data_IF_943984246720
#
_entry.id   IF_943984246720
#
_cell.length_a   1.000
_cell.length_b   1.000
_cell.length_c   1.000
_cell.angle_alpha   90.00
_cell.angle_beta   90.00
_cell.angle_gamma   90.00
#
_symmetry.space_group_name_H-M   'P 1'
#
loop_
_entity.id
_entity.type
_entity.pdbx_description
1 polymer ?
#
# COMPACT_ATOMS: atom_id res chain seq x y z
N UNK A 1 -11.57 23.99 48.41
CA UNK A 1 -10.87 23.08 47.48
C UNK A 1 -9.23 23.56 47.14
N UNK A 2 -9.60 24.81 46.68
CA UNK A 2 -7.65 25.03 46.73
C UNK A 2 -6.30 25.21 47.56
N UNK A 3 -6.94 25.16 49.04
CA UNK A 3 -6.15 25.08 49.94
C UNK A 3 -5.80 23.55 50.73
N UNK A 4 -6.63 22.72 49.87
CA UNK A 4 -6.48 21.49 50.97
C UNK A 4 -5.17 20.95 49.44
N UNK A 5 -5.80 21.47 48.11
CA UNK A 5 -4.42 20.95 47.43
C UNK A 5 -3.09 21.58 47.17
N UNK A 6 -3.37 22.60 47.97
CA UNK A 6 -1.58 23.29 48.07
C UNK A 6 -1.28 22.24 49.54
N UNK A 7 -1.86 22.55 50.15
CA UNK A 7 -1.25 21.48 51.55
C UNK A 7 -0.26 19.95 51.08
N UNK A 8 -1.57 19.48 50.24
CA UNK A 8 -1.13 18.12 49.67
C UNK A 8 0.45 18.30 48.72
N UNK A 9 -0.15 19.27 47.77
CA UNK A 9 1.17 19.51 46.97
C UNK A 9 2.33 19.89 47.56
N UNK A 10 2.42 20.68 48.53
CA UNK A 10 3.84 20.80 49.35
C UNK A 10 4.26 19.94 50.10
N UNK A 11 3.08 19.03 50.99
CA UNK A 11 3.73 18.04 51.84
C UNK A 11 4.11 16.95 50.99
N UNK A 12 3.61 16.73 49.61
CA UNK A 12 3.63 15.25 48.99
C UNK A 12 4.46 15.88 47.83
N UNK A 13 5.28 16.79 47.68
CA UNK A 13 5.55 17.50 46.06
C UNK A 13 6.33 16.18 45.18
N UNK A 14 7.30 15.42 45.99
CA UNK A 14 8.14 14.45 46.07
C UNK A 14 6.60 13.25 44.90
N UNK A 15 5.79 12.91 45.04
CA UNK A 15 4.93 12.36 44.87
C UNK A 15 4.23 12.94 43.75
N UNK A 16 3.93 13.72 43.61
CA UNK A 16 3.69 14.97 42.56
C UNK A 16 4.88 15.34 41.17
N UNK A 17 6.00 14.86 41.81
CA UNK A 17 7.57 15.32 40.56
C UNK A 17 7.50 13.00 40.41
N UNK A 18 6.90 12.43 41.11
CA UNK A 18 7.44 10.89 40.61
C UNK A 18 6.14 10.71 39.61
N UNK A 19 5.08 10.42 39.75
CA UNK A 19 3.66 10.84 38.64
C UNK A 19 4.36 11.98 37.21
N UNK A 20 4.87 12.79 37.81
CA UNK A 20 4.82 13.68 36.59
C UNK A 20 5.94 13.17 35.61
N UNK A 21 7.01 12.33 36.29
CA UNK A 21 8.06 11.84 35.77
C UNK A 21 7.66 10.63 34.92
N UNK A 22 7.16 9.44 35.89
CA UNK A 22 6.11 8.19 35.36
C UNK A 22 5.27 8.31 33.76
N UNK A 23 4.73 9.63 34.32
CA UNK A 23 4.01 10.03 32.90
C UNK A 23 4.72 10.18 31.73
N UNK A 24 5.58 11.33 31.85
CA UNK A 24 6.51 11.63 31.07
C UNK A 24 7.46 10.63 30.32
N UNK A 25 8.09 9.49 31.26
CA UNK A 25 8.29 8.26 30.53
C UNK A 25 7.31 7.48 29.97
N UNK A 26 6.56 7.61 30.01
CA UNK A 26 5.39 6.62 29.14
C UNK A 26 4.45 7.22 28.09
N UNK A 27 4.62 8.65 27.96
CA UNK A 27 4.44 9.54 27.03
C UNK A 27 5.77 9.15 25.61
N UNK A 28 7.13 9.64 26.56
CA UNK A 28 8.21 9.81 25.81
C UNK A 28 8.30 7.84 24.86
N UNK A 29 8.05 6.94 25.81
CA UNK A 29 7.91 5.30 25.67
C UNK A 29 6.70 5.36 24.49
N UNK A 30 5.55 5.64 24.63
CA UNK A 30 4.43 6.06 23.24
C UNK A 30 4.90 6.60 22.00
N UNK A 31 5.36 7.27 22.28
CA UNK A 31 5.99 8.22 21.01
C UNK A 31 6.85 7.64 19.91
N UNK A 32 7.92 6.54 20.47
CA UNK A 32 8.86 6.14 20.21
C UNK A 32 8.59 4.83 19.48
N UNK A 33 7.49 3.95 20.17
CA UNK A 33 6.45 2.76 19.70
C UNK A 33 5.69 3.31 18.42
N UNK A 34 4.93 4.48 18.59
CA UNK A 34 3.89 4.47 17.44
C UNK A 34 4.83 5.20 15.98
N UNK A 35 6.05 5.90 16.16
CA UNK A 35 7.02 5.84 15.01
C UNK A 35 6.85 4.86 13.93
N UNK A 36 8.06 3.88 15.17
CA UNK A 36 8.23 2.73 14.93
C UNK A 36 6.75 1.55 14.05
N UNK A 37 5.83 1.87 14.61
CA UNK A 37 4.52 1.23 14.28
C UNK A 37 4.10 1.80 12.74
N UNK A 38 3.83 3.25 12.73
CA UNK A 38 3.97 4.23 11.69
C UNK A 38 4.96 3.38 10.25
N UNK A 39 6.10 3.35 10.33
CA UNK A 39 7.19 2.79 9.51
C UNK A 39 7.28 1.49 9.25
N UNK A 40 6.62 0.42 10.22
CA UNK A 40 6.22 -0.67 9.91
C UNK A 40 4.79 -0.88 8.92
N UNK A 41 4.04 -0.61 9.06
CA UNK A 41 2.83 -0.30 8.18
C UNK A 41 2.81 0.10 7.15
N UNK A 42 4.06 1.30 6.91
CA UNK A 42 4.56 2.09 5.78
C UNK A 42 5.22 0.67 4.71
N UNK A 43 5.79 0.35 5.40
CA UNK A 43 6.95 -0.84 4.73
C UNK A 43 5.84 -2.07 4.14
N UNK A 44 5.23 -2.44 5.38
CA UNK A 44 3.99 -3.54 4.86
C UNK A 44 3.33 -3.16 3.64
N UNK A 45 2.23 -2.02 3.41
CA UNK A 45 1.93 -1.26 2.63
C UNK A 45 2.41 -1.87 1.62
N UNK A 46 3.79 -0.98 1.38
CA UNK A 46 4.48 -0.78 0.03
C UNK A 46 4.59 -2.27 -0.65
N UNK A 47 4.98 -3.22 0.39
CA UNK A 47 5.19 -4.75 0.14
C UNK A 47 4.20 -5.02 -0.40
N UNK A 48 2.74 -5.12 0.05
CA UNK A 48 1.72 -5.63 -0.82
C UNK A 48 1.26 -5.15 -1.98
N UNK A 49 1.45 -3.92 -2.17
CA UNK A 49 1.60 -3.37 -3.26
C UNK A 49 2.63 -3.50 -4.35
N UNK A 50 3.54 -4.10 -4.15
CA UNK A 50 4.97 -5.02 -4.87
C UNK A 50 4.24 -6.07 -5.47
N UNK A 51 3.55 -6.94 -3.96
CA UNK A 51 3.24 -8.11 -4.60
C UNK A 51 2.16 -8.59 -5.26
N UNK A 52 1.33 -7.26 -5.05
CA UNK A 52 0.17 -7.33 -5.66
C UNK A 52 0.44 -6.76 -7.62
N UNK A 53 1.56 -6.50 -7.91
CA UNK A 53 1.61 -5.90 -8.87
C UNK A 53 2.88 -7.00 -9.98
N UNK A 54 3.60 -7.78 -8.50
CA UNK A 54 4.59 -9.53 -9.20
C UNK A 54 3.07 -9.87 -9.50
N UNK A 55 2.18 -10.29 -8.79
CA UNK A 55 1.20 -12.01 -8.85
C UNK A 55 0.29 -11.43 -10.37
N UNK A 56 0.10 -9.80 -10.62
CA UNK A 56 -0.84 -9.81 -12.31
C UNK A 56 0.32 -9.66 -13.20
N UNK A 57 1.15 -9.24 -12.92
CA UNK A 57 2.74 -9.60 -13.90
C UNK A 57 2.57 -10.96 -13.85
N UNK A 58 2.75 -11.81 -13.34
CA UNK A 58 2.56 -13.64 -13.44
C UNK A 58 1.55 -13.76 -14.16
N UNK A 59 0.29 -13.38 -13.87
CA UNK A 59 -0.95 -13.97 -14.19
C UNK A 59 -0.68 -13.40 -15.59
N UNK A 60 -0.86 -12.19 -16.24
CA UNK A 60 -1.03 -11.60 -17.43
C UNK A 60 0.49 -12.38 -18.17
N UNK A 61 1.64 -12.95 -18.20
CA UNK A 61 2.59 -13.84 -18.30
C UNK A 61 1.52 -15.32 -18.14
N UNK A 62 0.97 -15.61 -17.41
CA UNK A 62 0.71 -16.89 -18.01
C UNK A 62 -0.48 -16.84 -18.37
N UNK A 63 -1.39 -15.76 -18.83
CA UNK A 63 -1.68 -15.99 -19.67
C UNK A 63 -1.47 -15.56 -21.05
N UNK A 64 -0.74 -15.23 -21.24
CA UNK A 64 0.32 -14.86 -22.61
C UNK A 64 0.82 -16.60 -23.03
N UNK A 65 1.31 -17.04 -22.25
CA UNK A 65 1.88 -18.62 -22.40
C UNK A 65 0.74 -19.71 -22.05
N UNK A 66 -0.84 -19.13 -21.74
CA UNK A 66 -1.93 -20.05 -22.34
C UNK A 66 -2.57 -20.05 -23.62
N UNK A 67 -1.97 -18.65 -23.71
CA UNK A 67 -2.17 -18.49 -25.29
C UNK A 67 -1.63 -18.15 -26.63
N UNK A 68 0.08 -18.76 -26.22
CA UNK A 68 0.63 -19.10 -27.46
C UNK A 68 0.33 -20.72 -27.28
N UNK A 69 -0.22 -21.23 -26.98
CA UNK A 69 -1.15 -22.44 -27.15
C UNK A 69 -2.17 -22.63 -28.08
N UNK A 70 -2.28 -21.33 -28.35
CA UNK A 70 -3.53 -20.90 -29.53
C UNK A 70 -2.81 -20.71 -30.51
N UNK A 71 -3.08 -20.80 -31.89
CA UNK A 71 -2.57 -20.04 -32.90
C UNK A 71 -3.09 -18.64 -32.98
N UNK A 72 -4.40 -18.61 -33.10
CA UNK A 72 -5.21 -17.34 -33.62
C UNK A 72 -4.62 -15.99 -32.25
N UNK A 73 -4.24 -16.71 -31.13
CA UNK A 73 -3.27 -15.46 -30.60
C UNK A 73 -2.18 -14.70 -30.82
N UNK A 74 -1.26 -15.51 -31.18
CA UNK A 74 -0.03 -15.67 -31.55
C UNK A 74 0.11 -14.63 -32.83
N UNK A 75 -1.02 -14.78 -33.79
CA UNK A 75 -1.24 -13.49 -34.48
C UNK A 75 -1.50 -12.26 -34.22
N UNK A 76 -2.76 -12.27 -33.34
CA UNK A 76 -3.00 -11.26 -32.47
C UNK A 76 -2.38 -10.50 -31.50
N UNK A 77 -1.48 -11.22 -31.38
CA UNK A 77 0.11 -10.74 -30.46
C UNK A 77 0.63 -9.63 -31.11
N UNK A 78 1.50 -10.47 -32.44
CA UNK A 78 1.92 -10.34 -33.57
C UNK A 78 1.23 -8.97 -34.32
N UNK A 79 0.17 -8.85 -34.75
CA UNK A 79 -0.33 -7.55 -35.11
C UNK A 79 -0.50 -6.76 -34.41
N UNK A 80 -0.77 -6.59 -32.69
CA UNK A 80 -0.69 -5.65 -31.72
C UNK A 80 0.86 -4.92 -31.66
N UNK A 81 1.87 -5.95 -32.05
CA UNK A 81 3.13 -5.68 -31.44
C UNK A 81 3.78 -4.82 -32.91
N UNK A 82 3.56 -5.34 -33.87
CA UNK A 82 4.43 -5.12 -34.71
C UNK A 82 3.77 -3.77 -35.87
N UNK A 83 2.54 -3.66 -35.56
CA UNK A 83 1.59 -2.71 -35.85
C UNK A 83 1.45 -2.91 -37.71
N UNK A 84 1.02 -4.17 -38.25
CA UNK A 84 1.23 -4.29 -39.68
C UNK A 84 -0.31 -5.20 -39.15
N UNK A 85 -0.97 -4.27 -40.45
CA UNK A 85 -2.47 -5.51 -40.79
C UNK A 85 -2.08 -6.46 -41.98
N UNK A 86 -2.70 -7.74 -41.85
CA UNK A 86 -2.01 -8.82 -42.87
C UNK A 86 -2.68 -8.41 -44.40
N UNK A 87 -1.93 -8.63 -45.41
CA UNK A 87 -2.03 -7.83 -46.75
C UNK A 87 -3.54 -8.62 -46.86
N UNK A 88 -4.08 -9.21 -46.71
CA UNK A 88 -5.22 -9.73 -47.52
C UNK A 88 -6.81 -9.62 -46.23
N UNK A 89 -6.53 -8.92 -45.31
CA UNK A 89 -8.03 -8.66 -44.66
C UNK A 89 -7.85 -6.72 -44.44
N UNK A 90 -9.24 -6.81 -45.15
CA UNK A 90 -9.73 -5.09 -45.17
C UNK A 90 -10.49 -5.26 -43.54
N UNK A 91 -10.02 -4.27 -43.11
CA UNK A 91 -10.78 -3.31 -41.89
C UNK A 91 -12.01 -2.81 -41.90
N UNK A 92 -12.89 -3.78 -42.21
CA UNK A 92 -14.23 -3.30 -41.99
C UNK A 92 -14.72 -2.53 -41.12
N UNK A 93 -14.48 -0.76 -40.64
CA UNK A 93 -15.30 -0.37 -39.85
C UNK A 93 -16.43 -0.53 -39.93
N UNK A 94 -17.32 -0.42 -39.12
CA UNK A 94 -18.87 -0.64 -39.01
C UNK A 94 -19.45 0.88 -37.91
N UNK A 95 -19.45 2.18 -39.19
CA UNK A 95 -20.00 3.38 -38.43
C UNK A 95 -21.53 3.00 -38.39
N UNK A 96 -21.55 2.79 -37.36
CA UNK A 96 -23.32 2.63 -36.93
C UNK A 96 -23.54 4.14 -37.21
N UNK A 97 -24.43 4.38 -38.35
CA UNK A 97 -25.97 5.13 -38.90
C UNK A 97 -26.71 4.88 -37.83
N UNK A 98 -27.43 5.24 -37.22
CA UNK A 98 -28.79 5.84 -36.55
C UNK A 98 -28.69 6.12 -35.16
#
# INVERSE_FOLDING_TARGET
MLAYIEKICVNSWWVVLFILLCAALFEHGMQQRNVNYAKLSRQLKELQISKEVALKEHEELLLQVNSESDPAWVELTLLRSLGMVPEDQTKVFFTKHE
#
